data_IF_962144992709
#
_entry.id   IF_962144992709
#
_cell.length_a   1.000
_cell.length_b   1.000
_cell.length_c   1.000
_cell.angle_alpha   90.00
_cell.angle_beta   90.00
_cell.angle_gamma   90.00
#
_symmetry.space_group_name_H-M   'P 1'
#
loop_
_entity.id
_entity.type
_entity.pdbx_description
1 polymer ?
#
# COMPACT_ATOMS: atom_id res chain seq x y z
N UNK A 1 -20.22 -18.21 22.66
CA UNK A 1 -20.40 -19.90 22.94
C UNK A 1 -21.98 -19.33 23.28
N UNK A 2 -22.90 -19.78 22.81
CA UNK A 2 -24.60 -19.86 23.37
C UNK A 2 -25.08 -21.05 22.85
N UNK A 3 -25.98 -21.16 24.77
CA UNK A 3 -26.48 -22.91 24.12
C UNK A 3 -27.87 -23.14 23.38
N UNK A 4 -28.37 -24.27 23.60
CA UNK A 4 -28.98 -24.30 22.32
C UNK A 4 -30.50 -24.30 23.51
N UNK A 5 -30.41 -23.91 24.82
CA UNK A 5 -31.58 -23.44 25.28
C UNK A 5 -32.51 -21.90 25.23
N UNK A 6 -31.44 -21.09 23.63
CA UNK A 6 -31.66 -19.31 23.86
C UNK A 6 -32.06 -19.35 22.33
N UNK A 7 -32.62 -20.29 21.45
CA UNK A 7 -33.11 -20.09 20.21
C UNK A 7 -34.54 -20.05 20.10
N UNK A 8 -35.39 -19.02 19.98
CA UNK A 8 -36.49 -18.84 19.27
C UNK A 8 -37.29 -19.74 18.39
N UNK A 9 -38.45 -20.57 18.63
CA UNK A 9 -38.59 -21.66 17.52
C UNK A 9 -38.79 -20.99 16.29
N UNK A 10 -38.56 -21.67 15.35
CA UNK A 10 -39.25 -21.30 14.01
C UNK A 10 -40.51 -20.94 13.36
N UNK A 11 -40.64 -20.34 12.76
CA UNK A 11 -42.55 -19.58 12.64
C UNK A 11 -42.27 -20.77 11.44
N UNK A 12 -43.21 -21.57 11.85
CA UNK A 12 -44.05 -22.59 10.77
C UNK A 12 -44.35 -21.76 9.66
N UNK A 13 -43.85 -22.08 8.44
CA UNK A 13 -44.18 -21.02 7.00
C UNK A 13 -45.19 -22.35 6.35
N UNK A 14 -46.54 -22.71 6.44
CA UNK A 14 -47.44 -23.59 5.66
C UNK A 14 -47.39 -23.64 4.32
N UNK A 15 -46.57 -24.93 3.64
CA UNK A 15 -46.87 -25.21 2.17
C UNK A 15 -48.39 -25.72 1.84
N UNK A 16 -48.50 -24.88 0.70
CA UNK A 16 -49.57 -24.57 -0.18
C UNK A 16 -49.59 -24.49 -1.86
N UNK A 17 -49.15 -25.52 -2.23
CA UNK A 17 -49.29 -25.45 -3.85
C UNK A 17 -49.90 -24.50 -5.15
N UNK A 18 -48.72 -24.78 -5.76
CA UNK A 18 -48.53 -24.24 -7.16
C UNK A 18 -49.80 -23.59 -7.96
N UNK A 19 -49.01 -22.78 -8.90
CA UNK A 19 -49.44 -22.80 -10.32
C UNK A 19 -49.01 -21.68 -11.01
N UNK A 20 -48.32 -21.93 -12.66
CA UNK A 20 -47.34 -20.93 -13.05
C UNK A 20 -48.41 -19.75 -13.47
N UNK A 21 -47.74 -18.34 -14.07
CA UNK A 21 -47.63 -17.69 -15.14
C UNK A 21 -46.63 -16.49 -14.99
N UNK A 22 -46.21 -16.37 -16.61
CA UNK A 22 -45.15 -15.54 -16.43
C UNK A 22 -45.78 -13.76 -16.15
N UNK A 23 -44.96 -13.00 -15.59
CA UNK A 23 -44.79 -11.58 -15.50
C UNK A 23 -43.93 -10.97 -15.55
N UNK A 24 -43.65 -9.97 -16.60
CA UNK A 24 -42.60 -9.10 -16.63
C UNK A 24 -42.56 -7.87 -15.24
N UNK A 25 -41.05 -8.17 -14.34
CA UNK A 25 -40.98 -7.08 -13.89
C UNK A 25 -39.50 -6.42 -14.07
N UNK A 26 -39.69 -4.96 -14.85
CA UNK A 26 -39.04 -4.58 -14.83
C UNK A 26 -38.48 -4.11 -13.50
N UNK A 27 -36.78 -4.44 -13.56
CA UNK A 27 -35.99 -4.14 -12.68
C UNK A 27 -36.20 -2.48 -12.15
N UNK A 28 -36.91 -2.49 -11.54
CA UNK A 28 -36.35 -0.40 -11.23
C UNK A 28 -35.07 -0.47 -10.36
N UNK A 29 -34.20 0.01 -10.78
CA UNK A 29 -33.14 0.87 -10.73
C UNK A 29 -33.60 0.90 -8.85
N UNK A 30 -32.74 0.35 -8.13
CA UNK A 30 -32.70 0.87 -6.96
C UNK A 30 -31.58 2.27 -6.83
N UNK A 31 -32.12 2.80 -6.11
CA UNK A 31 -31.52 4.12 -5.11
C UNK A 31 -29.94 4.13 -4.99
N UNK A 32 -29.03 4.78 -5.45
CA UNK A 32 -27.44 4.59 -5.08
C UNK A 32 -27.67 3.86 -3.96
N UNK A 33 -26.98 2.96 -3.53
CA UNK A 33 -26.07 2.74 -2.01
C UNK A 33 -25.61 3.54 -1.63
N UNK A 34 -26.02 4.06 -0.36
CA UNK A 34 -25.74 5.49 0.71
C UNK A 34 -23.72 5.21 0.89
N UNK A 35 -23.35 6.12 0.34
CA UNK A 35 -22.01 5.87 0.27
C UNK A 35 -20.85 5.41 1.41
N UNK A 36 -20.91 4.10 1.60
CA UNK A 36 -19.89 3.99 2.34
C UNK A 36 -18.43 4.50 2.37
N UNK A 37 -17.57 4.94 3.16
CA UNK A 37 -16.60 5.99 2.95
C UNK A 37 -15.07 5.07 4.16
N UNK A 38 -14.32 5.70 2.83
CA UNK A 38 -12.65 5.59 2.85
C UNK A 38 -11.90 6.31 3.37
N UNK A 39 -11.41 6.16 4.40
CA UNK A 39 -10.67 7.38 5.37
C UNK A 39 -9.32 7.21 5.04
N UNK A 40 -8.11 8.22 5.21
CA UNK A 40 -7.03 8.09 5.18
C UNK A 40 -6.19 9.17 6.77
N UNK A 41 -5.14 8.80 6.89
CA UNK A 41 -4.58 8.74 8.00
C UNK A 41 -3.23 8.83 7.55
N UNK A 42 -1.97 9.96 7.75
CA UNK A 42 -1.03 10.19 7.34
C UNK A 42 -0.37 9.96 8.53
N UNK A 43 1.61 10.37 8.23
CA UNK A 43 2.28 9.74 9.01
C UNK A 43 2.17 10.38 10.23
N UNK A 44 1.84 12.62 10.01
CA UNK A 44 1.56 13.59 10.97
C UNK A 44 0.19 12.54 11.84
N UNK A 45 -0.74 11.95 11.39
CA UNK A 45 -1.71 12.38 12.30
C UNK A 45 -1.86 10.70 13.10
N UNK A 46 -0.89 9.77 12.26
CA UNK A 46 -0.49 8.04 13.52
C UNK A 46 -0.27 8.88 14.64
N UNK A 47 -0.53 8.15 15.90
CA UNK A 47 -0.33 8.12 16.89
C UNK A 47 1.17 8.00 17.27
N UNK A 48 1.62 9.48 17.49
CA UNK A 48 3.28 9.11 17.89
C UNK A 48 4.17 7.76 18.30
N UNK A 49 4.82 7.00 17.57
CA UNK A 49 6.18 5.64 18.74
C UNK A 49 6.49 6.60 19.33
N UNK A 50 6.34 7.21 20.44
CA UNK A 50 7.23 7.73 21.85
C UNK A 50 8.63 8.14 21.15
N UNK A 51 8.47 9.40 20.92
CA UNK A 51 9.75 10.18 21.12
C UNK A 51 11.10 9.43 21.00
N UNK A 52 11.73 9.51 19.61
CA UNK A 52 13.38 9.56 19.42
C UNK A 52 13.90 11.03 18.84
N UNK A 53 14.91 11.53 20.03
CA UNK A 53 15.71 12.97 19.96
C UNK A 53 16.02 12.59 18.63
N UNK A 54 15.97 13.74 17.94
CA UNK A 54 17.29 13.89 16.42
C UNK A 54 18.72 14.49 17.68
N UNK A 55 19.37 13.66 17.81
CA UNK A 55 20.70 14.25 18.07
C UNK A 55 21.41 14.57 16.21
N UNK A 56 21.32 15.65 16.13
CA UNK A 56 22.09 16.44 15.10
C UNK A 56 23.60 16.01 14.57
N UNK A 57 23.62 15.66 13.37
CA UNK A 57 25.07 15.16 12.95
C UNK A 57 25.52 16.74 12.03
N UNK A 58 26.12 17.62 13.08
CA UNK A 58 27.31 18.57 12.65
C UNK A 58 28.23 17.36 11.93
N UNK A 59 29.32 17.69 10.84
CA UNK A 59 30.39 17.54 10.51
C UNK A 59 30.73 18.66 9.82
N UNK A 60 31.73 19.63 9.86
CA UNK A 60 32.14 20.29 9.00
C UNK A 60 33.41 19.61 8.61
N UNK A 61 34.06 19.96 7.69
CA UNK A 61 35.26 20.39 6.75
C UNK A 61 35.48 21.45 5.43
N UNK A 62 36.45 22.12 6.48
CA UNK A 62 36.84 23.56 5.49
C UNK A 62 38.08 22.90 4.45
N UNK A 63 37.92 23.85 3.08
CA UNK A 63 38.92 24.12 2.33
C UNK A 63 40.46 23.74 2.79
N UNK A 64 41.09 23.51 1.32
CA UNK A 64 43.05 23.57 1.35
C UNK A 64 42.80 23.49 -0.66
N UNK A 65 42.92 25.08 -1.03
CA UNK A 65 44.12 24.74 -2.01
C UNK A 65 45.45 24.47 -2.45
N UNK A 66 46.19 24.57 -2.96
CA UNK A 66 47.40 24.56 -4.27
C UNK A 66 47.69 22.96 -5.16
N UNK A 67 47.62 24.03 -6.21
CA UNK A 67 48.83 23.87 -7.44
C UNK A 67 49.41 22.80 -7.43
N UNK A 68 49.51 22.24 -8.96
CA UNK A 68 50.15 22.28 -9.82
C UNK A 68 51.83 21.21 -10.14
N UNK A 69 51.66 20.31 -10.74
CA UNK A 69 52.90 19.87 -11.86
C UNK A 69 52.38 19.04 -12.79
N UNK A 70 52.94 18.83 -13.97
CA UNK A 70 52.53 18.07 -15.16
C UNK A 70 53.61 16.92 -15.76
N UNK A 71 52.66 15.93 -15.61
CA UNK A 71 53.90 14.51 -16.21
C UNK A 71 52.89 13.65 -17.47
N UNK A 72 52.78 13.84 -18.09
CA UNK A 72 52.25 13.18 -19.68
C UNK A 72 53.30 12.07 -19.08
N UNK A 73 52.81 10.58 -19.22
CA UNK A 73 53.02 9.76 -19.97
C UNK A 73 51.61 8.73 -20.37
N UNK A 74 51.71 8.49 -21.45
CA UNK A 74 51.24 7.63 -22.28
C UNK A 74 49.80 7.06 -22.21
N UNK A 75 48.83 7.24 -23.39
CA UNK A 75 47.81 6.46 -23.79
C UNK A 75 47.38 4.76 -23.59
N UNK A 76 46.57 4.38 -22.91
CA UNK A 76 46.04 3.03 -23.42
C UNK A 76 44.48 3.57 -23.42
N UNK A 77 44.58 3.44 -24.96
CA UNK A 77 42.85 3.76 -25.06
C UNK A 77 42.01 2.30 -24.56
N UNK A 78 41.30 2.09 -23.36
CA UNK A 78 40.33 1.25 -23.57
C UNK A 78 38.79 2.49 -23.27
N UNK A 79 37.90 2.07 -24.42
CA UNK A 79 36.25 3.05 -24.53
C UNK A 79 36.05 2.16 -23.49
N UNK A 80 36.12 3.03 -22.23
CA UNK A 80 35.37 3.11 -20.87
C UNK A 80 33.52 3.23 -21.26
N UNK A 81 32.61 2.24 -21.90
CA UNK A 81 31.42 2.24 -21.70
C UNK A 81 30.54 1.86 -20.75
N UNK A 82 30.09 3.03 -19.99
CA UNK A 82 29.40 3.15 -18.76
C UNK A 82 28.03 2.36 -19.36
N UNK A 83 27.68 1.09 -18.79
CA UNK A 83 26.66 0.69 -19.17
C UNK A 83 25.18 0.79 -17.91
N UNK A 84 25.77 1.73 -17.03
CA UNK A 84 24.59 1.95 -15.92
C UNK A 84 23.38 2.67 -16.31
N UNK A 85 23.55 3.90 -17.04
CA UNK A 85 21.83 4.08 -17.29
C UNK A 85 20.85 3.51 -18.20
N UNK A 86 21.74 2.49 -19.07
CA UNK A 86 20.95 1.66 -19.69
C UNK A 86 20.06 0.44 -19.43
N UNK A 87 21.10 0.15 -18.54
CA UNK A 87 20.43 -1.48 -17.61
C UNK A 87 19.78 -0.99 -16.57
N UNK A 88 19.37 -0.04 -15.92
CA UNK A 88 18.44 0.36 -14.80
C UNK A 88 17.12 0.71 -15.61
N UNK A 89 17.09 1.26 -16.92
CA UNK A 89 16.48 1.94 -17.28
C UNK A 89 15.35 0.51 -18.15
N UNK A 90 15.85 -0.78 -18.09
CA UNK A 90 15.54 -1.75 -19.09
C UNK A 90 14.87 -2.78 -17.73
N UNK A 91 15.19 -2.85 -16.61
CA UNK A 91 15.47 -3.44 -15.66
C UNK A 91 13.54 -2.58 -15.30
N UNK A 92 13.85 -1.03 -15.29
CA UNK A 92 12.53 -0.71 -14.40
C UNK A 92 11.72 -1.02 -15.50
N UNK A 93 11.72 -0.57 -16.93
CA UNK A 93 10.87 -1.23 -17.76
C UNK A 93 10.30 -2.49 -17.80
N UNK A 94 11.13 -3.35 -17.23
CA UNK A 94 10.46 -4.82 -17.22
C UNK A 94 9.53 -4.98 -15.95
N UNK A 95 9.99 -4.39 -15.00
CA UNK A 95 9.31 -4.64 -14.02
C UNK A 95 7.93 -4.05 -14.19
N UNK A 96 7.65 -2.84 -14.43
CA UNK A 96 6.25 -2.12 -14.92
C UNK A 96 5.74 -3.05 -15.78
N UNK A 97 6.21 -3.59 -16.77
CA UNK A 97 5.40 -4.50 -17.31
C UNK A 97 5.17 -5.90 -16.92
N UNK A 98 5.62 -6.50 -15.74
CA UNK A 98 5.06 -7.48 -14.99
C UNK A 98 4.18 -6.74 -14.12
N UNK A 99 4.00 -5.62 -13.70
CA UNK A 99 3.15 -5.01 -12.74
C UNK A 99 1.96 -4.39 -13.41
N UNK A 100 2.10 -4.73 -14.96
CA UNK A 100 0.73 -4.27 -15.85
C UNK A 100 0.12 -5.45 -15.83
N UNK A 101 0.80 -6.63 -16.11
CA UNK A 101 0.36 -7.84 -16.10
C UNK A 101 -0.04 -8.72 -15.02
N UNK A 102 0.39 -8.05 -14.07
CA UNK A 102 -0.10 -8.61 -12.80
C UNK A 102 -1.55 -7.96 -12.60
N UNK A 103 -1.51 -6.44 -12.67
CA UNK A 103 -2.64 -5.83 -12.16
C UNK A 103 -3.54 -5.59 -13.39
N UNK A 104 -3.19 -5.27 -14.24
CA UNK A 104 -4.59 -5.36 -15.79
C UNK A 104 -5.64 -6.28 -15.83
N UNK A 105 -5.93 -7.49 -15.01
CA UNK A 105 -7.49 -7.60 -14.63
C UNK A 105 -7.91 -8.23 -13.23
N UNK A 106 -8.81 -7.77 -12.67
CA UNK A 106 -9.45 -8.57 -11.58
C UNK A 106 -9.59 -10.01 -11.62
N UNK A 107 -8.24 -10.55 -11.06
CA UNK A 107 -8.52 -11.88 -10.78
C UNK A 107 -9.13 -12.29 -9.62
N UNK A 108 -10.48 -12.46 -9.47
CA UNK A 108 -11.26 -12.40 -8.53
C UNK A 108 -12.88 -12.84 -8.82
N UNK A 109 -13.49 -12.99 -9.98
CA UNK A 109 -14.28 -13.82 -10.68
C UNK A 109 -13.98 -15.02 -11.71
N UNK A 110 -14.17 -16.11 -11.18
CA UNK A 110 -13.84 -17.19 -11.82
C UNK A 110 -14.92 -16.84 -13.34
N UNK A 111 -14.44 -16.97 -13.60
CA UNK A 111 -15.11 -16.75 -15.23
C UNK A 111 -13.64 -16.86 -16.26
N UNK A 112 -14.11 -18.32 -17.00
CA UNK A 112 -13.16 -19.03 -17.78
C UNK A 112 -12.29 -17.86 -18.71
N UNK A 113 -10.98 -18.68 -19.11
CA UNK A 113 -9.80 -17.78 -19.18
C UNK A 113 -10.43 -16.37 -20.77
N UNK A 114 -11.48 -16.76 -21.17
CA UNK A 114 -11.85 -15.90 -22.52
C UNK A 114 -12.50 -14.92 -21.79
N UNK A 115 -12.87 -14.30 -20.81
CA UNK A 115 -13.54 -13.24 -20.00
C UNK A 115 -12.91 -12.31 -18.94
N UNK A 116 -11.86 -11.77 -19.33
CA UNK A 116 -11.23 -11.35 -18.65
C UNK A 116 -11.72 -9.59 -18.50
N UNK A 117 -12.11 -9.33 -17.96
CA UNK A 117 -12.54 -7.68 -17.48
C UNK A 117 -11.23 -7.02 -17.39
N UNK A 118 -10.69 -5.92 -17.80
CA UNK A 118 -9.82 -4.98 -17.63
C UNK A 118 -10.26 -4.25 -16.79
N UNK A 119 -9.33 -3.61 -15.66
CA UNK A 119 -9.51 -3.33 -14.48
C UNK A 119 -10.07 -1.35 -15.03
N UNK A 120 -9.38 -0.85 -16.03
CA UNK A 120 -9.60 0.51 -16.13
C UNK A 120 -11.03 0.35 -16.87
N UNK A 121 -11.90 -0.67 -17.35
CA UNK A 121 -13.02 0.06 -18.30
C UNK A 121 -13.95 -0.34 -17.20
N UNK A 122 -14.03 -1.30 -15.93
CA UNK A 122 -14.82 -1.30 -14.79
C UNK A 122 -14.51 -0.47 -13.54
N UNK A 123 -13.21 -0.05 -13.50
CA UNK A 123 -12.97 1.21 -12.30
C UNK A 123 -13.99 2.23 -12.36
N UNK A 124 -14.04 2.51 -10.86
CA UNK A 124 -15.18 3.63 -10.52
C UNK A 124 -13.96 3.82 -9.25
N UNK A 125 -13.91 5.63 -9.16
CA UNK A 125 -13.09 5.74 -7.62
C UNK A 125 -13.86 6.23 -7.27
N UNK A 126 -12.60 5.67 -5.52
CA UNK A 126 -13.23 5.49 -4.58
C UNK A 126 -13.15 7.11 -3.99
N UNK A 127 -14.01 7.14 -3.23
CA UNK A 127 -14.50 8.34 -2.52
C UNK A 127 -13.33 8.21 -0.83
N UNK A 128 -12.10 9.11 -0.99
CA UNK A 128 -11.63 9.02 0.07
C UNK A 128 -11.33 10.32 0.33
N UNK A 129 -11.27 10.04 1.95
CA UNK A 129 -11.43 11.60 2.52
C UNK A 129 -10.26 11.52 3.89
N UNK A 130 -9.75 12.80 4.20
CA UNK A 130 -9.21 12.56 5.33
C UNK A 130 -9.49 12.15 6.42
N UNK A 131 -8.98 11.06 7.32
CA UNK A 131 -9.34 10.39 8.48
C UNK A 131 -8.96 11.26 10.05
N UNK A 132 -10.03 11.89 10.74
CA UNK A 132 -10.10 12.61 12.03
C UNK A 132 -9.27 11.58 12.91
N UNK A 133 -8.38 12.25 13.83
CA UNK A 133 -7.87 11.90 14.51
C UNK A 133 -8.51 11.33 16.26
N UNK A 134 -10.23 11.20 15.67
CA UNK A 134 -10.94 10.84 16.86
C UNK A 134 -10.70 9.23 16.83
N UNK A 135 -11.00 8.76 18.09
CA UNK A 135 -11.11 7.11 18.57
C UNK A 135 -11.92 6.44 17.26
N UNK A 136 -10.99 5.58 16.79
CA UNK A 136 -11.83 4.75 15.99
C UNK A 136 -13.03 3.74 16.82
N UNK A 137 -14.04 4.09 16.72
CA UNK A 137 -15.24 3.33 17.75
C UNK A 137 -14.77 1.90 17.16
N UNK A 138 -14.46 1.20 17.56
CA UNK A 138 -14.06 -0.29 18.01
C UNK A 138 -15.73 -1.35 17.91
N UNK A 139 -16.42 -0.70 17.50
CA UNK A 139 -17.66 -0.93 17.22
C UNK A 139 -17.94 -2.29 15.41
N UNK A 140 -19.18 -2.28 15.22
CA UNK A 140 -19.26 -3.21 14.14
C UNK A 140 -19.00 -2.79 12.93
N UNK A 141 -19.02 -2.88 12.11
CA UNK A 141 -18.90 -2.20 10.49
C UNK A 141 -20.10 -1.48 10.24
N UNK A 142 -21.13 -2.09 10.49
CA UNK A 142 -22.62 -1.40 10.33
C UNK A 142 -22.49 -0.09 10.85
N UNK A 143 -22.12 0.25 12.33
CA UNK A 143 -22.37 1.30 12.88
C UNK A 143 -20.83 1.99 12.42
N UNK A 144 -19.94 1.88 11.81
CA UNK A 144 -18.98 2.73 10.95
C UNK A 144 -19.85 3.35 9.63
N UNK A 145 -20.26 2.52 9.08
CA UNK A 145 -20.75 2.68 7.82
C UNK A 145 -22.18 4.16 8.30
N UNK A 146 -23.11 3.65 9.56
CA UNK A 146 -24.31 4.17 10.04
C UNK A 146 -23.24 5.88 10.84
N UNK A 147 -22.22 5.82 11.08
CA UNK A 147 -21.69 7.10 11.71
C UNK A 147 -21.11 8.03 10.39
N UNK A 148 -20.34 7.15 9.28
CA UNK A 148 -19.64 7.90 8.09
C UNK A 148 -20.94 8.57 7.48
N UNK A 149 -22.09 7.62 7.05
CA UNK A 149 -23.29 8.46 6.49
C UNK A 149 -24.37 9.53 6.99
N UNK A 150 -23.89 9.27 8.37
CA UNK A 150 -24.54 10.54 9.49
C UNK A 150 -23.44 11.99 9.15
N UNK A 151 -21.94 12.00 8.62
CA UNK A 151 -21.42 13.34 8.65
C UNK A 151 -22.10 14.22 7.44
N UNK A 152 -21.94 15.35 7.32
CA UNK A 152 -22.40 16.31 6.40
C UNK A 152 -21.01 16.17 5.61
N UNK A 153 -21.54 16.21 4.42
CA UNK A 153 -20.41 16.55 3.52
C UNK A 153 -19.80 17.80 3.36
N UNK A 154 -20.20 18.63 3.62
CA UNK A 154 -19.27 20.06 4.09
C UNK A 154 -18.03 20.11 5.20
N UNK A 155 -17.83 18.88 5.70
CA UNK A 155 -16.67 18.85 6.82
C UNK A 155 -15.81 17.72 6.45
N UNK A 156 -15.61 16.86 5.12
CA UNK A 156 -14.52 16.13 4.78
C UNK A 156 -14.01 16.67 3.25
N UNK A 157 -12.69 16.60 4.01
CA UNK A 157 -11.41 16.91 2.53
C UNK A 157 -11.47 16.03 1.64
N UNK A 158 -12.35 15.63 0.62
CA UNK A 158 -12.20 14.64 -0.49
C UNK A 158 -10.65 14.76 -1.01
N UNK A 159 -9.87 13.12 -1.00
CA UNK A 159 -8.80 13.16 -1.28
C UNK A 159 -8.56 12.46 -2.84
N UNK A 160 -8.36 12.45 -3.67
CA UNK A 160 -7.52 12.00 -5.19
C UNK A 160 -6.79 10.49 -4.60
N UNK A 161 -7.24 9.28 -5.13
CA UNK A 161 -6.62 8.21 -4.94
C UNK A 161 -4.62 8.80 -4.93
N UNK A 162 -4.49 9.27 -6.37
CA UNK A 162 -3.40 9.52 -7.06
C UNK A 162 -2.54 10.44 -6.17
N UNK A 163 -3.22 11.24 -5.13
CA UNK A 163 -2.86 12.55 -4.37
C UNK A 163 -2.48 11.90 -2.92
N UNK A 164 -2.71 10.82 -2.64
CA UNK A 164 -2.59 10.45 -1.29
C UNK A 164 -1.56 10.76 -0.31
N UNK A 165 -0.29 10.71 -1.06
CA UNK A 165 1.39 11.15 -0.89
C UNK A 165 1.26 13.15 -0.73
N UNK A 166 0.57 13.83 -1.78
CA UNK A 166 0.58 15.18 -1.73
C UNK A 166 0.07 15.32 0.13
N UNK A 167 1.10 16.97 0.37
CA UNK A 167 0.79 17.67 1.68
C UNK A 167 -1.01 17.71 1.42
N UNK A 168 -1.78 17.35 3.08
CA UNK A 168 -2.35 18.15 2.92
C UNK A 168 -2.31 19.53 3.18
N UNK A 169 -3.30 20.26 2.89
CA UNK A 169 -3.60 21.63 2.99
C UNK A 169 -3.17 21.77 4.29
N UNK A 170 -1.71 23.07 4.78
CA UNK A 170 -1.83 23.13 5.87
C UNK A 170 -0.32 22.58 6.71
N UNK A 171 -0.32 21.38 5.79
CA UNK A 171 1.25 20.73 6.28
C UNK A 171 2.44 21.25 5.13
N UNK A 172 3.48 21.57 5.70
CA UNK A 172 4.45 22.04 5.32
C UNK A 172 5.66 20.60 4.51
N UNK A 173 4.81 19.63 5.55
CA UNK A 173 6.08 18.53 5.67
C UNK A 173 5.62 17.62 4.03
N UNK A 174 6.45 16.93 4.05
CA UNK A 174 5.98 15.35 2.88
C UNK A 174 5.60 15.09 3.79
N UNK A 175 4.67 14.21 3.53
CA UNK A 175 3.57 12.93 4.01
C UNK A 175 4.68 11.33 3.47
N UNK A 176 5.19 10.59 4.52
CA UNK A 176 6.17 9.56 4.13
C UNK A 176 5.28 8.00 4.04
N UNK A 177 4.30 8.35 5.37
CA UNK A 177 3.73 7.08 4.84
C UNK A 177 1.84 7.40 5.19
N UNK A 178 0.90 6.36 4.69
CA UNK A 178 -0.36 6.60 4.57
C UNK A 178 -1.05 5.27 5.07
N UNK A 179 -1.65 5.31 5.54
CA UNK A 179 -2.96 4.38 5.99
C UNK A 179 -4.88 4.61 5.39
N UNK A 180 -4.51 4.00 4.78
CA UNK A 180 -6.01 4.21 4.21
C UNK A 180 -6.88 3.16 4.99
N UNK A 181 -7.84 3.35 5.60
CA UNK A 181 -8.64 2.67 6.84
C UNK A 181 -10.17 2.47 5.95
N UNK A 182 -11.26 1.56 6.09
CA UNK A 182 -12.53 1.20 5.63
C UNK A 182 -13.18 0.07 5.38
N UNK A 183 -14.18 -0.46 5.38
CA UNK A 183 -14.86 -1.54 5.60
C UNK A 183 -14.84 -2.66 5.01
N UNK A 184 -15.28 -4.09 4.90
CA UNK A 184 -14.71 -4.96 4.02
C UNK A 184 -15.48 -4.83 2.89
N UNK A 185 -14.74 -5.32 1.40
CA UNK A 185 -15.65 -4.93 0.63
C UNK A 185 -15.62 -3.23 -0.45
N UNK A 186 -14.86 -2.38 0.37
CA UNK A 186 -15.08 -1.16 -0.15
C UNK A 186 -14.17 -0.79 -1.31
N UNK A 187 -13.63 -1.28 -1.45
CA UNK A 187 -12.51 -1.69 -2.51
C UNK A 187 -11.30 -1.08 -2.48
N UNK A 188 -10.93 -0.99 -1.58
CA UNK A 188 -9.86 -0.81 -1.03
C UNK A 188 -8.35 -1.19 -2.01
N UNK A 189 -8.82 -2.68 -2.18
CA UNK A 189 -7.26 -3.33 -2.72
C UNK A 189 -7.35 -3.03 -4.65
N UNK A 190 -8.71 -2.96 -4.98
CA UNK A 190 -8.93 -2.74 -6.40
C UNK A 190 -8.29 -1.30 -7.03
N UNK A 191 -8.33 -0.29 -5.82
CA UNK A 191 -7.90 0.97 -5.54
C UNK A 191 -6.36 1.06 -5.47
N UNK A 192 -5.93 0.01 -5.01
CA UNK A 192 -4.79 -0.03 -4.83
C UNK A 192 -3.88 -0.57 -6.23
N UNK A 193 -4.58 -1.25 -6.52
CA UNK A 193 -4.27 -2.13 -8.10
C UNK A 193 -4.13 -0.99 -9.05
N UNK A 194 -5.90 -0.59 -9.32
CA UNK A 194 -5.36 0.62 -10.19
C UNK A 194 -4.24 1.71 -9.88
N UNK A 195 -4.24 2.44 -8.90
CA UNK A 195 -3.15 3.17 -8.12
C UNK A 195 -1.83 2.53 -9.57
N UNK A 196 -1.49 1.18 -8.53
CA UNK A 196 -0.04 0.84 -9.46
C UNK A 196 -0.18 0.55 -11.38
N UNK A 197 -1.13 0.20 -11.80
CA UNK A 197 -1.83 -0.16 -13.17
C UNK A 197 -1.10 1.13 -13.89
N UNK A 198 -1.95 2.27 -13.17
CA UNK A 198 -1.90 3.27 -13.97
C UNK A 198 -0.43 4.33 -13.68
N UNK A 199 0.42 4.20 -12.66
CA UNK A 199 1.54 4.03 -12.84
C UNK A 199 2.36 3.26 -13.96
N UNK A 200 2.61 1.86 -13.56
CA UNK A 200 2.80 0.78 -14.47
C UNK A 200 2.90 1.40 -15.85
N UNK A 201 1.50 1.51 -16.59
CA UNK A 201 1.55 2.49 -17.96
C UNK A 201 1.96 3.65 -18.06
N UNK A 202 2.46 4.18 -16.99
CA UNK A 202 2.93 5.78 -17.20
C UNK A 202 2.14 7.03 -17.07
N UNK A 203 0.86 6.90 -16.67
CA UNK A 203 -0.04 7.65 -16.33
C UNK A 203 0.48 8.84 -15.32
N UNK A 204 0.44 8.42 -14.49
CA UNK A 204 0.63 8.97 -12.85
C UNK A 204 1.33 8.84 -12.32
N UNK A 205 1.93 9.75 -11.58
CA UNK A 205 2.91 9.30 -10.12
C UNK A 205 4.48 9.07 -10.91
N UNK A 206 4.88 9.23 -11.77
CA UNK A 206 6.01 8.78 -12.56
C UNK A 206 7.24 9.57 -11.66
N UNK A 207 6.99 10.46 -10.57
CA UNK A 207 8.02 10.91 -9.65
C UNK A 207 8.47 9.54 -8.57
N UNK A 208 7.86 8.35 -8.74
CA UNK A 208 7.91 7.18 -7.97
C UNK A 208 8.85 6.36 -9.03
N UNK A 209 10.11 5.90 -8.78
CA UNK A 209 11.14 5.05 -9.63
C UNK A 209 10.38 3.44 -9.51
N UNK A 210 10.15 3.24 -8.38
CA UNK A 210 9.74 1.57 -8.07
C UNK A 210 8.37 1.51 -7.01
N UNK A 211 7.44 0.86 -7.74
CA UNK A 211 6.34 0.50 -6.54
C UNK A 211 6.45 -1.23 -6.47
N UNK A 212 6.63 -1.30 -4.45
CA UNK A 212 6.72 -2.88 -4.72
C UNK A 212 5.24 -3.15 -4.19
N UNK A 213 4.27 -3.67 -4.53
CA UNK A 213 3.16 -4.42 -3.81
C UNK A 213 3.18 -5.32 -3.27
N UNK A 214 3.13 -5.50 -2.17
CA UNK A 214 3.31 -6.45 -0.86
C UNK A 214 2.58 -6.82 -0.45
N UNK A 215 1.13 -7.55 -0.53
CA UNK A 215 -0.04 -7.65 0.30
C UNK A 215 0.51 -9.03 1.88
N UNK A 216 -0.11 -8.34 2.52
CA UNK A 216 0.02 -9.12 4.25
C UNK A 216 0.09 -10.31 3.67
N UNK A 217 -1.20 -10.67 3.06
CA UNK A 217 -1.58 -12.35 2.68
C UNK A 217 -0.35 -13.20 2.49
N UNK A 218 0.26 -12.58 1.09
CA UNK A 218 1.31 -13.03 0.97
C UNK A 218 2.76 -13.12 1.73
N UNK A 219 3.12 -11.89 2.48
CA UNK A 219 4.09 -11.89 3.39
C UNK A 219 4.25 -13.01 4.77
N UNK A 220 2.35 -13.22 4.52
CA UNK A 220 2.66 -14.38 5.66
C UNK A 220 3.21 -15.64 5.67
N UNK A 221 3.32 -15.87 4.40
CA UNK A 221 3.75 -17.39 3.58
C UNK A 221 5.44 -17.26 3.93
N UNK A 222 6.15 -16.38 4.30
CA UNK A 222 7.56 -16.09 4.05
C UNK A 222 7.98 -15.98 6.02
N UNK A 223 6.69 -16.17 6.77
CA UNK A 223 6.77 -16.01 8.55
C UNK A 223 8.57 -16.27 8.83
N UNK A 224 8.78 -18.11 8.58
CA UNK A 224 9.36 -18.80 9.22
C UNK A 224 11.12 -18.40 8.21
N UNK A 225 11.13 -17.41 7.55
CA UNK A 225 12.45 -17.39 6.82
C UNK A 225 13.04 -16.17 7.18
N UNK A 226 14.19 -16.46 7.93
CA UNK A 226 15.31 -15.03 7.92
C UNK A 226 15.60 -14.30 6.46
N UNK A 227 14.99 -13.11 6.30
CA UNK A 227 15.49 -12.45 5.07
C UNK A 227 16.28 -11.32 4.89
N UNK A 228 17.01 -10.46 4.05
CA UNK A 228 17.18 -9.47 3.86
C UNK A 228 16.16 -9.21 3.40
N UNK A 229 16.04 -7.51 3.37
CA UNK A 229 14.67 -6.61 2.45
C UNK A 229 15.50 -6.60 1.30
N UNK A 230 16.50 -7.34 0.36
CA UNK A 230 16.92 -7.63 -0.74
C UNK A 230 16.40 -8.78 -1.36
N UNK A 231 16.28 -9.74 -0.20
CA UNK A 231 15.92 -11.01 -0.64
C UNK A 231 14.41 -11.66 0.00
N UNK A 232 13.73 -10.65 0.43
CA UNK A 232 12.40 -10.35 0.68
C UNK A 232 12.18 -9.71 -0.76
N UNK A 233 12.36 -8.75 -1.33
CA UNK A 233 12.33 -8.11 -2.55
C UNK A 233 12.45 -9.08 -3.62
N UNK A 234 13.52 -10.09 -3.61
CA UNK A 234 14.04 -10.85 -4.87
C UNK A 234 12.77 -12.34 -5.03
N UNK A 235 12.24 -12.29 -3.89
CA UNK A 235 11.35 -13.50 -3.91
C UNK A 235 9.89 -12.95 -4.29
N UNK A 236 9.66 -11.66 -4.02
CA UNK A 236 8.24 -11.60 -4.65
C UNK A 236 8.55 -10.59 -5.64
N UNK A 237 9.43 -10.56 -6.07
CA UNK A 237 9.70 -9.84 -7.57
C UNK A 237 10.95 -10.14 -8.14
N UNK A 238 10.91 -11.88 -9.21
CA UNK A 238 12.29 -12.05 -9.20
C UNK A 238 13.23 -11.44 -9.93
N UNK A 239 12.52 -10.53 -10.74
CA UNK A 239 13.15 -9.43 -11.27
C UNK A 239 14.41 -8.33 -10.69
N UNK A 240 14.45 -8.46 -9.41
CA UNK A 240 14.78 -7.39 -8.80
C UNK A 240 16.32 -7.78 -8.33
N UNK A 241 17.43 -7.13 -8.88
CA UNK A 241 19.21 -7.32 -8.63
C UNK A 241 19.34 -6.37 -7.41
N UNK A 242 20.38 -7.30 -6.87
CA UNK A 242 21.11 -6.14 -6.25
C UNK A 242 21.84 -5.03 -6.30
N UNK A 243 21.99 -4.97 -7.66
CA UNK A 243 22.96 -3.83 -7.98
C UNK A 243 22.27 -2.73 -8.74
N UNK A 244 20.66 -2.72 -8.62
CA UNK A 244 19.86 -1.90 -9.33
C UNK A 244 19.20 -1.06 -8.74
N UNK A 245 19.29 -1.60 -6.85
CA UNK A 245 18.22 -1.28 -5.82
C UNK A 245 18.69 0.09 -5.29
N UNK A 246 20.20 0.38 -5.41
CA UNK A 246 21.45 1.07 -4.63
C UNK A 246 21.10 2.85 -5.14
N UNK A 247 20.63 2.85 -6.10
CA UNK A 247 20.69 4.19 -7.01
C UNK A 247 19.18 5.00 -6.63
N UNK A 248 17.91 4.04 -6.33
CA UNK A 248 16.97 4.15 -5.83
C UNK A 248 16.73 5.88 -5.18
N UNK A 249 16.22 6.98 -5.49
CA UNK A 249 15.64 7.76 -5.03
C UNK A 249 14.49 7.75 -3.82
N UNK A 250 13.20 7.39 -4.73
CA UNK A 250 11.86 7.35 -4.28
C UNK A 250 11.36 5.96 -5.11
N UNK A 251 11.26 4.90 -3.65
CA UNK A 251 10.58 3.91 -3.83
C UNK A 251 9.58 4.00 -2.97
N UNK A 252 8.11 3.72 -3.54
CA UNK A 252 7.03 3.28 -2.34
C UNK A 252 6.73 1.91 -2.10
N UNK A 253 6.50 1.26 -1.22
CA UNK A 253 6.01 0.35 -0.64
C UNK A 253 4.22 -0.04 -0.38
N UNK A 254 3.66 -0.87 -1.01
CA UNK A 254 1.83 -0.70 -0.95
C UNK A 254 2.25 -1.86 -0.07
N UNK A 255 1.39 -2.37 1.26
CA UNK A 255 0.93 -3.57 2.50
C UNK A 255 -0.36 -3.16 2.06
N UNK A 256 -1.15 -4.11 1.07
CA UNK A 256 -2.50 -4.36 1.29
C UNK A 256 -2.84 -5.51 1.97
N UNK A 257 -4.19 -4.88 2.75
CA UNK A 257 -4.59 -5.91 3.92
C UNK A 257 -4.45 -6.11 5.15
N UNK A 258 -3.86 -5.07 6.32
CA UNK A 258 -3.24 -5.22 6.98
C UNK A 258 -4.17 -5.99 8.17
N UNK A 259 -5.76 -6.02 8.07
CA UNK A 259 -6.08 -7.18 8.91
C UNK A 259 -6.21 -8.21 8.29
N UNK A 260 -5.26 -8.90 6.78
CA UNK A 260 -4.94 -10.27 6.97
C UNK A 260 -3.58 -10.54 7.34
N UNK A 261 -3.08 -9.36 7.97
CA UNK A 261 -1.57 -9.70 8.62
C UNK A 261 -1.81 -11.07 10.25
N UNK A 262 -0.99 -11.67 10.50
CA UNK A 262 -0.86 -12.63 10.91
C UNK A 262 -0.01 -12.87 12.18
N UNK A 263 0.60 -11.77 12.72
CA UNK A 263 1.90 -11.43 13.50
C UNK A 263 1.60 -10.63 14.06
N UNK A 264 1.95 -10.17 15.09
CA UNK A 264 1.96 -8.51 16.01
C UNK A 264 3.08 -7.73 15.16
N UNK A 265 2.92 -6.25 15.38
CA UNK A 265 3.63 -5.77 14.83
C UNK A 265 3.96 -4.93 16.16
N UNK A 266 5.21 -5.62 17.04
CA UNK A 266 5.37 -4.98 18.42
C UNK A 266 6.44 -3.58 17.90
N UNK A 267 6.35 -2.78 17.37
CA UNK A 267 6.65 -1.11 17.23
C UNK A 267 7.80 -1.07 18.54
N UNK A 268 7.17 -1.38 19.75
CA UNK A 268 8.49 -0.99 20.81
C UNK A 268 9.69 -1.95 20.96
N UNK A 269 9.26 -3.06 21.01
CA UNK A 269 10.78 -4.34 21.44
C UNK A 269 11.12 -4.97 20.25
N UNK A 270 10.92 -4.32 18.91
CA UNK A 270 11.46 -5.03 17.61
C UNK A 270 12.80 -4.33 17.76
N UNK A 271 14.00 -5.23 17.72
CA UNK A 271 15.23 -4.96 16.60
C UNK A 271 15.51 -4.05 15.85
N UNK A 272 16.47 -2.97 16.30
CA UNK A 272 16.64 -2.02 15.16
C UNK A 272 17.21 -2.79 14.36
N UNK A 273 16.77 -2.40 12.71
CA UNK A 273 17.76 -3.02 11.31
C UNK A 273 17.76 -1.54 10.53
N UNK A 274 19.02 -1.54 10.20
CA UNK A 274 19.44 -0.43 8.96
C UNK A 274 19.91 -0.78 7.94
N UNK A 275 20.33 -1.66 7.60
CA UNK A 275 21.01 -2.46 6.63
C UNK A 275 19.90 -2.77 5.71
N UNK A 276 20.09 -2.63 4.44
CA UNK A 276 19.02 -3.76 3.46
C UNK A 276 19.25 -5.24 2.87
N UNK A 277 20.64 -5.38 3.40
CA UNK A 277 21.05 -6.84 3.45
C UNK A 277 21.47 -7.29 4.58
N UNK A 278 21.18 -6.76 6.03
CA UNK A 278 20.88 -7.32 6.84
C UNK A 278 19.65 -8.69 6.83
N UNK A 279 19.80 -9.90 7.34
CA UNK A 279 19.06 -10.92 7.56
C UNK A 279 18.05 -10.64 9.04
N UNK A 280 16.53 -10.31 8.81
CA UNK A 280 15.49 -10.35 9.98
C UNK A 280 14.53 -11.35 9.54
N UNK A 281 14.23 -11.68 10.30
CA UNK A 281 12.64 -12.11 10.29
C UNK A 281 11.57 -11.16 9.44
N UNK A 282 10.52 -11.63 8.49
CA UNK A 282 9.70 -10.83 7.79
C UNK A 282 9.01 -9.41 8.65
N UNK A 283 8.52 -9.91 9.75
CA UNK A 283 7.94 -8.54 11.00
C UNK A 283 8.99 -7.38 11.38
N UNK A 284 10.44 -8.01 11.65
CA UNK A 284 11.18 -6.96 12.29
C UNK A 284 11.35 -6.09 10.65
N UNK A 285 11.63 -6.41 9.41
CA UNK A 285 11.82 -5.83 8.58
C UNK A 285 10.77 -4.75 7.96
N UNK A 286 9.77 -5.55 7.86
CA UNK A 286 8.15 -4.20 7.78
C UNK A 286 8.39 -3.49 9.10
N UNK A 287 8.52 -3.48 10.32
CA UNK A 287 8.36 -2.92 11.09
C UNK A 287 9.47 -1.88 11.42
N UNK A 288 10.94 -1.97 10.37
CA UNK A 288 11.60 -1.29 10.41
C UNK A 288 11.34 -0.26 9.04
N UNK A 289 10.77 -1.04 8.02
CA UNK A 289 10.55 0.29 6.85
C UNK A 289 9.61 0.84 7.59
N UNK A 290 8.46 0.95 8.55
CA UNK A 290 7.40 1.14 8.80
C UNK A 290 7.67 2.76 9.73
N UNK A 291 8.86 2.25 10.61
CA UNK A 291 9.30 3.54 11.32
C UNK A 291 10.95 4.10 10.43
N UNK A 292 10.66 4.00 8.82
CA UNK A 292 11.85 4.37 8.69
C UNK A 292 13.54 4.19 9.17
N UNK A 293 13.75 2.92 9.64
CA UNK A 293 15.26 2.78 9.52
C UNK A 293 15.53 1.93 8.76
N UNK A 294 15.06 0.75 8.11
CA UNK A 294 15.11 0.66 6.82
C UNK A 294 14.28 1.82 6.06
N UNK A 295 15.42 2.14 4.83
CA UNK A 295 14.66 2.75 3.65
C UNK A 295 14.16 3.99 4.30
N UNK A 296 14.58 5.58 4.75
CA UNK A 296 14.39 6.49 5.16
C UNK A 296 13.16 6.97 4.74
N UNK A 297 14.08 7.26 3.29
CA UNK A 297 13.29 7.90 2.01
C UNK A 297 11.78 7.20 1.48
N UNK A 298 11.70 6.18 2.02
CA UNK A 298 10.61 5.06 1.23
C UNK A 298 9.19 5.92 1.59
N UNK A 299 8.55 5.81 0.44
CA UNK A 299 6.94 6.51 0.96
C UNK A 299 6.19 4.42 0.90
N UNK A 300 5.20 4.99 2.29
CA UNK A 300 4.17 3.81 2.40
C UNK A 300 3.49 3.55 2.24
N UNK A 301 2.30 2.94 1.68
CA UNK A 301 0.73 2.74 1.83
C UNK A 301 0.46 1.51 2.39
N UNK A 302 -0.50 1.61 3.12
CA UNK A 302 -1.27 0.39 4.16
C UNK A 302 -2.37 0.70 3.86
N UNK A 303 -3.17 -0.35 3.77
CA UNK A 303 -4.18 -0.51 3.59
C UNK A 303 -4.73 -1.67 5.10
N UNK A 304 -6.01 -1.18 5.52
CA UNK A 304 -6.60 -1.64 6.75
C UNK A 304 -8.27 -1.87 6.77
N UNK A 305 -8.73 -2.79 7.63
CA UNK A 305 -9.78 -2.43 8.01
C UNK A 305 -9.81 -1.33 9.66
N UNK A 306 -10.59 -0.89 9.77
CA UNK A 306 -10.66 -0.07 11.12
C UNK A 306 -9.96 -0.70 12.02
N UNK A 307 -11.14 -2.05 12.14
CA UNK A 307 -10.48 -2.98 13.81
C UNK A 307 -8.95 -3.25 13.70
N UNK A 308 -8.45 -3.62 12.61
CA UNK A 308 -6.93 -4.06 12.32
C UNK A 308 -5.56 -2.70 12.53
N UNK A 309 -6.50 -1.36 12.47
CA UNK A 309 -5.68 -0.34 12.00
C UNK A 309 -4.84 0.12 13.24
N UNK A 310 -5.56 -0.37 14.39
CA UNK A 310 -4.59 -0.11 15.69
C UNK A 310 -3.45 -0.99 16.35
N UNK A 311 -3.29 -1.91 14.80
CA UNK A 311 -1.61 -2.15 15.24
C UNK A 311 -0.61 -1.61 14.55
N UNK A 312 -0.80 -0.29 13.99
CA UNK A 312 0.52 0.36 14.12
C UNK A 312 0.29 2.24 13.74
#
# INVERSE_FOLDING_TARGET
>A
MKSDASMDPPRNFRNKDSSSVHSKLQRKRSDPSEPSYVSMKSDASMDSPWNFRNRDFSSAHSVLQKSGDRREKIIITATGHDPEPAAVNEFQKKFKLNLVKKFQCLNGVMINLDNRTLLNEIYTELYITEGDSGDVNKEHEVRQIEAASRRTTTEETPIKCNDIFKPLSDQDKPIRTVLTKGVAGIGKTVSVQKFILDWAEGKVNQDIQLMFPLPFRELNLMKDQKLSLMDLLHVCFKETKETEMSSLEKVLFIFDGLDEYRFPLDFQNTERVCDVTESASVHVLLINLIKGNLLPSALIWITSRPAAADQI
#
